data_IF_758066928745
#
_entry.id   IF_758066928745
#
_cell.length_a   1.000
_cell.length_b   1.000
_cell.length_c   1.000
_cell.angle_alpha   90.00
_cell.angle_beta   90.00
_cell.angle_gamma   90.00
#
_symmetry.space_group_name_H-M   'P 1'
#
loop_
_entity.id
_entity.type
_entity.pdbx_description
1 polymer ?
#
# COMPACT_ATOMS: atom_id res chain seq x y z
N UNK A 1 15.00 21.72 -0.62
CA UNK A 1 14.21 20.73 -0.65
C UNK A 1 14.60 19.68 -0.98
N UNK A 2 15.40 18.68 -0.28
CA UNK A 2 15.88 17.31 -1.45
C UNK A 2 14.72 16.96 -1.39
N UNK A 3 14.04 16.45 -2.80
CA UNK A 3 12.99 15.94 -3.03
C UNK A 3 13.23 14.17 -3.33
N UNK A 4 14.42 13.90 -4.00
CA UNK A 4 14.63 12.30 -4.57
C UNK A 4 16.18 12.56 -4.15
N UNK A 5 16.69 11.33 -4.16
CA UNK A 5 18.15 10.84 -3.53
C UNK A 5 18.28 9.56 -3.29
N UNK A 6 18.43 8.72 -4.08
CA UNK A 6 18.33 7.46 -3.78
C UNK A 6 19.76 6.62 -4.83
N UNK A 7 19.73 5.16 -4.44
CA UNK A 7 20.43 4.23 -4.91
C UNK A 7 20.10 2.73 -4.99
N UNK A 8 20.09 2.55 -6.87
CA UNK A 8 19.22 1.10 -6.85
C UNK A 8 20.69 0.03 -7.45
N UNK A 9 19.95 -1.03 -6.94
CA UNK A 9 20.66 -2.32 -7.27
C UNK A 9 19.28 -2.92 -8.09
N UNK A 10 19.77 -4.01 -8.90
CA UNK A 10 18.88 -5.03 -9.49
C UNK A 10 19.69 -6.53 -9.84
N UNK A 11 18.52 -7.17 -9.41
CA UNK A 11 19.42 -8.73 -9.66
C UNK A 11 18.03 -8.90 -9.74
N UNK A 12 18.32 -9.65 -11.21
CA UNK A 12 16.85 -10.74 -11.66
C UNK A 12 15.40 -9.86 -11.66
N UNK A 13 14.46 -10.62 -10.73
CA UNK A 13 13.55 -9.70 -10.92
C UNK A 13 12.96 -9.16 -9.46
N UNK A 14 14.39 -8.72 -8.49
CA UNK A 14 14.60 -8.13 -7.13
C UNK A 14 14.96 -6.29 -7.37
N UNK A 15 14.57 -5.72 -6.55
CA UNK A 15 15.19 -4.35 -6.65
C UNK A 15 15.23 -3.82 -5.57
N UNK A 16 16.74 -3.57 -4.99
CA UNK A 16 16.88 -2.55 -3.53
C UNK A 16 17.03 -1.60 -4.12
N UNK A 17 16.13 -0.52 -3.38
CA UNK A 17 16.53 0.76 -3.55
C UNK A 17 16.70 1.36 -2.25
N UNK A 18 17.81 2.53 -1.72
CA UNK A 18 18.16 2.87 -0.70
C UNK A 18 18.24 4.38 -0.94
N UNK A 19 17.26 4.79 -0.33
CA UNK A 19 17.35 6.54 -0.35
C UNK A 19 15.83 7.20 -0.13
N UNK A 20 15.53 8.26 -0.65
CA UNK A 20 14.44 8.56 -1.13
C UNK A 20 14.07 8.46 -2.28
N UNK A 21 12.89 7.94 -3.30
CA UNK A 21 12.19 7.71 -4.43
C UNK A 21 11.37 8.02 -4.14
N UNK A 22 10.41 8.93 -5.05
CA UNK A 22 9.13 8.72 -5.11
C UNK A 22 8.62 7.14 -5.70
N UNK A 23 7.34 6.41 -5.68
CA UNK A 23 6.47 5.68 -6.20
C UNK A 23 6.63 5.97 -7.89
N UNK A 24 6.64 4.71 -8.56
CA UNK A 24 6.58 5.00 -9.88
C UNK A 24 4.92 5.36 -10.51
N UNK A 25 5.11 6.28 -11.01
CA UNK A 25 4.28 6.71 -11.65
C UNK A 25 2.99 5.35 -12.50
N UNK A 26 1.81 5.27 -12.08
CA UNK A 26 0.71 4.37 -12.42
C UNK A 26 -0.06 4.97 -13.53
N UNK A 27 -0.62 4.16 -14.76
CA UNK A 27 -2.01 5.10 -15.44
C UNK A 27 -1.71 6.30 -16.11
N UNK A 28 -0.40 6.20 -16.89
CA UNK A 28 0.96 7.22 -17.31
C UNK A 28 0.15 8.81 -16.48
N UNK A 29 0.11 8.68 -15.26
CA UNK A 29 0.40 9.83 -14.48
C UNK A 29 -0.91 10.69 -14.37
N UNK A 30 -2.22 10.17 -14.79
CA UNK A 30 -3.34 10.93 -15.16
C UNK A 30 -4.61 10.21 -13.72
N UNK A 31 -3.98 9.02 -12.70
CA UNK A 31 -4.32 8.95 -12.04
C UNK A 31 -4.52 9.88 -10.51
N UNK A 32 -4.95 10.45 -9.87
CA UNK A 32 -4.85 11.08 -8.05
C UNK A 32 -4.08 10.46 -7.74
N UNK A 33 -4.40 9.39 -7.30
CA UNK A 33 -3.98 8.61 -6.34
C UNK A 33 -2.38 7.53 -6.72
N UNK A 34 -2.65 7.96 -7.86
CA UNK A 34 -1.52 6.47 -8.30
C UNK A 34 -2.35 5.44 -8.26
N UNK A 35 -3.31 4.84 -8.49
CA UNK A 35 -3.84 3.59 -8.11
C UNK A 35 -3.50 3.24 -7.09
N UNK A 36 -3.34 3.92 -5.95
CA UNK A 36 -2.98 3.98 -4.66
C UNK A 36 -3.38 5.00 -3.37
N UNK A 37 -4.73 4.43 -2.61
CA UNK A 37 -5.27 5.53 -1.84
C UNK A 37 -3.92 5.62 -0.72
N UNK A 38 -2.79 5.31 -0.05
CA UNK A 38 -2.36 5.31 0.75
C UNK A 38 -1.26 6.02 0.38
N UNK A 39 -0.83 5.78 -0.81
CA UNK A 39 0.58 6.59 -1.14
C UNK A 39 0.25 7.25 -2.61
N UNK A 40 -0.55 8.31 -2.25
CA UNK A 40 -0.81 8.99 -3.93
C UNK A 40 0.66 9.26 -4.39
N UNK A 41 0.90 9.83 -5.88
CA UNK A 41 2.00 10.33 -6.15
C UNK A 41 2.28 11.26 -5.56
N UNK A 42 1.41 12.35 -5.42
CA UNK A 42 1.80 13.52 -3.82
C UNK A 42 2.73 13.18 -2.57
N UNK A 43 2.87 12.18 -2.07
CA UNK A 43 3.22 11.72 -1.31
C UNK A 43 4.82 12.08 -1.28
N UNK A 44 5.35 12.69 0.17
CA UNK A 44 6.62 13.11 0.08
C UNK A 44 7.29 11.53 -0.06
N UNK A 45 8.56 11.78 -0.09
CA UNK A 45 9.86 10.58 0.10
C UNK A 45 10.40 10.65 1.10
N UNK A 46 10.44 9.70 1.65
CA UNK A 46 11.36 9.21 2.95
C UNK A 46 12.91 8.69 2.89
N UNK A 47 13.67 8.84 3.88
CA UNK A 47 14.69 7.98 3.75
C UNK A 47 14.98 6.46 4.08
N UNK A 48 14.94 5.54 3.40
CA UNK A 48 14.91 4.32 3.65
C UNK A 48 15.33 3.41 2.83
N UNK A 49 15.16 1.96 2.90
CA UNK A 49 15.18 1.11 2.11
C UNK A 49 13.81 0.50 1.98
N UNK A 50 13.75 0.02 0.35
CA UNK A 50 12.76 -1.02 -0.18
C UNK A 50 13.54 -1.79 -1.14
N UNK A 51 13.10 -2.92 -0.43
CA UNK A 51 13.25 -4.37 -1.43
C UNK A 51 11.83 -4.49 -2.20
N UNK A 52 12.04 -4.61 -3.63
CA UNK A 52 10.75 -5.14 -4.13
C UNK A 52 11.00 -5.83 -4.99
N UNK A 53 9.70 -6.68 -5.86
CA UNK A 53 9.95 -7.60 -6.95
C UNK A 53 9.02 -7.04 -7.85
N UNK A 54 9.45 -7.53 -9.08
CA UNK A 54 8.53 -7.46 -10.26
C UNK A 54 7.88 -8.98 -10.06
N UNK A 55 6.92 -9.01 -10.98
CA UNK A 55 6.01 -10.26 -11.08
C UNK A 55 7.07 -11.19 -11.27
N UNK A 56 6.81 -12.46 -10.74
CA UNK A 56 8.15 -13.66 -10.80
C UNK A 56 6.49 -14.66 -10.77
N UNK A 57 7.02 -15.58 -12.00
CA UNK A 57 6.10 -16.63 -11.88
C UNK A 57 6.03 -17.83 -11.20
N UNK A 58 4.98 -17.85 -10.87
CA UNK A 58 5.00 -19.35 -10.25
C UNK A 58 5.64 -20.38 -10.77
N UNK A 59 6.53 -21.18 -10.50
CA UNK A 59 7.00 -22.62 -11.15
C UNK A 59 5.28 -23.68 -10.98
N UNK A 60 5.21 -24.39 -12.09
CA UNK A 60 4.31 -25.61 -12.10
C UNK A 60 2.96 -24.81 -12.85
N UNK A 61 3.18 -23.23 -13.05
CA UNK A 61 1.45 -22.98 -12.89
C UNK A 61 1.09 -22.53 -14.29
N UNK A 62 2.39 -23.06 -15.13
CA UNK A 62 2.43 -22.82 -17.13
C UNK A 62 2.37 -21.31 -17.21
N UNK A 63 2.62 -20.10 -16.18
CA UNK A 63 2.67 -18.83 -16.30
C UNK A 63 1.03 -18.23 -16.38
N UNK A 64 0.18 -19.17 -15.66
CA UNK A 64 -1.42 -18.54 -14.86
C UNK A 64 -0.88 -17.54 -13.91
N UNK A 65 0.09 -18.07 -13.18
CA UNK A 65 0.43 -17.58 -11.55
C UNK A 65 1.70 -16.60 -11.49
N UNK A 66 1.46 -15.59 -11.77
CA UNK A 66 2.36 -14.49 -10.78
C UNK A 66 2.68 -13.89 -9.47
N UNK A 67 3.74 -13.78 -8.79
CA UNK A 67 3.83 -13.21 -7.17
C UNK A 67 4.37 -12.15 -7.45
N UNK A 68 4.00 -11.05 -6.34
CA UNK A 68 5.22 -9.74 -6.44
C UNK A 68 5.07 -9.40 -4.77
N UNK A 69 6.20 -8.72 -4.42
CA UNK A 69 5.99 -8.21 -2.93
C UNK A 69 6.75 -7.03 -3.23
N UNK A 70 6.44 -6.53 -1.57
CA UNK A 70 7.34 -5.03 -1.26
C UNK A 70 7.40 -5.03 -0.16
N UNK A 71 9.04 -5.11 0.72
CA UNK A 71 9.80 -4.80 2.14
C UNK A 71 10.08 -3.73 2.37
N UNK A 72 9.77 -2.60 3.12
CA UNK A 72 10.34 -1.29 3.11
C UNK A 72 10.38 -0.54 4.56
N UNK A 73 11.37 0.15 5.02
CA UNK A 73 11.16 0.53 6.12
C UNK A 73 11.86 1.89 5.67
N UNK A 74 11.41 2.97 6.40
CA UNK A 74 11.59 4.56 6.03
C UNK A 74 11.48 5.07 7.82
N UNK A 75 12.22 6.74 7.34
CA UNK A 75 12.34 7.16 8.27
C UNK A 75 11.61 8.43 7.77
N UNK A 76 10.46 9.25 9.29
CA UNK A 76 10.41 10.53 9.53
C UNK A 76 11.24 11.42 9.36
N UNK A 77 11.76 12.14 8.36
CA UNK A 77 12.60 13.39 9.18
C UNK A 77 12.46 14.56 9.16
N UNK A 78 10.74 14.51 8.84
CA UNK A 78 10.47 16.28 8.88
C UNK A 78 10.12 16.94 9.91
N UNK A 79 9.96 17.97 10.12
CA UNK A 79 8.72 18.63 11.79
C UNK A 79 7.57 17.92 11.38
N UNK A 80 7.79 17.35 12.61
CA UNK A 80 6.19 16.72 13.12
C UNK A 80 5.79 16.44 14.69
N UNK A 81 4.92 16.46 15.14
CA UNK A 81 4.56 16.55 16.36
C UNK A 81 4.96 15.42 16.91
N UNK A 82 5.33 13.89 16.39
CA UNK A 82 6.12 13.07 17.04
C UNK A 82 7.33 12.83 16.31
N UNK A 83 8.63 13.51 16.78
CA UNK A 83 9.98 13.16 15.99
C UNK A 83 10.25 11.94 16.23
N UNK A 84 11.46 11.32 14.96
CA UNK A 84 12.09 10.38 14.86
C UNK A 84 11.05 8.79 14.80
N UNK A 85 9.80 9.18 13.78
CA UNK A 85 9.17 8.25 13.59
C UNK A 85 9.67 7.50 12.77
N UNK A 86 9.04 5.88 12.74
CA UNK A 86 9.25 4.91 11.38
C UNK A 86 8.00 4.56 10.80
N UNK A 87 8.04 4.43 9.83
CA UNK A 87 7.33 3.58 8.61
C UNK A 87 7.50 2.25 8.24
N UNK A 88 6.74 1.45 8.32
CA UNK A 88 7.13 -0.01 8.16
C UNK A 88 6.01 -0.18 7.00
N UNK A 89 6.36 -0.70 5.42
CA UNK A 89 5.62 -1.39 4.64
C UNK A 89 5.92 -2.33 4.01
N UNK A 90 4.41 -3.24 3.74
CA UNK A 90 4.84 -4.83 3.56
C UNK A 90 3.59 -4.57 2.41
N UNK A 91 4.11 -5.54 1.36
CA UNK A 91 2.90 -5.74 0.30
C UNK A 91 2.94 -6.82 -0.43
N UNK A 92 1.92 -7.56 -0.60
CA UNK A 92 1.87 -9.05 -1.56
C UNK A 92 0.83 -9.34 -2.86
N UNK A 93 1.45 -9.21 -3.93
CA UNK A 93 0.04 -9.39 -5.08
C UNK A 93 0.49 -10.62 -5.48
N UNK A 94 -0.67 -11.40 -5.77
CA UNK A 94 -1.18 -12.27 -6.67
C UNK A 94 -1.45 -12.23 -8.02
N UNK A 95 -0.94 -12.29 -9.48
CA UNK A 95 -1.09 -11.83 -10.79
C UNK A 95 -1.64 -13.29 -10.77
N UNK A 96 -3.07 -13.42 -11.64
CA UNK A 96 -3.84 -14.86 -12.57
C UNK A 96 -3.80 -14.47 -13.86
N UNK A 97 -3.20 -14.95 -14.69
CA UNK A 97 -3.66 -14.95 -16.25
C UNK A 97 -4.66 -15.96 -16.96
N UNK A 98 -5.61 -16.07 -16.64
CA UNK A 98 -6.42 -17.07 -17.23
C UNK A 98 -6.63 -17.38 -18.35
N UNK A 99 -6.25 -16.49 -18.96
CA UNK A 99 -5.88 -15.92 -20.78
C UNK A 99 -5.34 -15.14 -21.00
N UNK A 100 -5.11 -14.62 -22.42
CA UNK A 100 -4.19 -14.05 -22.59
C UNK A 100 -4.42 -12.33 -22.63
N UNK A 101 -5.84 -12.13 -23.04
CA UNK A 101 -6.26 -11.15 -22.57
C UNK A 101 -7.01 -10.41 -20.98
N UNK A 102 -6.67 -11.49 -20.25
CA UNK A 102 -7.40 -11.20 -19.20
C UNK A 102 -6.12 -11.56 -18.01
N UNK A 103 -5.96 -10.30 -17.30
CA UNK A 103 -5.20 -10.35 -15.74
C UNK A 103 -6.14 -10.12 -14.99
N UNK A 104 -6.06 -10.82 -13.76
CA UNK A 104 -6.47 -10.37 -12.95
C UNK A 104 -5.40 -10.39 -11.78
N UNK A 105 -5.48 -9.78 -10.91
CA UNK A 105 -4.76 -8.77 -9.59
C UNK A 105 -5.14 -8.97 -8.28
N UNK A 106 -4.88 -9.67 -7.10
CA UNK A 106 -5.14 -9.49 -5.65
C UNK A 106 -4.45 -9.35 -5.04
N UNK A 107 -4.13 -8.78 -3.93
CA UNK A 107 -3.01 -8.35 -3.24
C UNK A 107 -3.61 -7.64 -1.78
N UNK A 108 -2.80 -7.27 -0.82
CA UNK A 108 -2.97 -6.63 0.26
C UNK A 108 -1.42 -6.02 0.28
N UNK A 109 -1.67 -4.72 0.84
CA UNK A 109 -0.72 -3.64 1.03
C UNK A 109 -1.35 -3.12 2.72
N UNK A 110 0.15 -3.37 3.39
CA UNK A 110 0.09 -2.86 4.63
C UNK A 110 1.35 -2.05 5.21
N UNK A 111 0.54 -0.47 5.48
CA UNK A 111 2.13 0.44 6.19
C UNK A 111 1.44 0.89 7.74
N UNK A 112 2.92 0.69 8.75
CA UNK A 112 2.57 0.82 10.05
C UNK A 112 3.62 2.16 10.35
N UNK A 113 3.20 3.32 11.11
CA UNK A 113 3.71 4.11 11.67
C UNK A 113 3.50 3.39 12.80
N UNK A 114 5.32 4.05 13.61
CA UNK A 114 5.65 3.19 14.91
C UNK A 114 6.60 3.94 15.32
N UNK A 115 7.50 3.55 16.52
CA UNK A 115 8.63 4.00 16.93
C UNK A 115 8.49 5.79 17.09
N UNK A 116 9.07 6.26 17.77
CA UNK A 116 9.34 8.34 17.40
C UNK A 116 9.28 8.50 19.11
N UNK A 117 9.19 9.68 19.42
CA UNK A 117 9.21 10.43 20.60
C UNK A 117 8.17 11.53 20.56
N UNK A 118 7.36 11.29 21.35
CA UNK A 118 5.69 12.37 21.48
C UNK A 118 6.07 13.48 22.53
N UNK A 119 6.22 14.90 22.72
CA UNK A 119 5.94 15.52 23.99
C UNK A 119 5.70 15.26 24.73
N UNK A 120 3.91 14.42 24.72
CA UNK A 120 2.95 13.94 25.53
C UNK A 120 3.19 12.61 26.14
N UNK A 121 4.03 11.86 25.31
CA UNK A 121 3.69 10.52 25.76
C UNK A 121 5.39 10.21 25.59
N UNK A 122 5.79 10.62 25.54
CA UNK A 122 7.75 10.65 25.78
C UNK A 122 8.02 9.30 24.28
N UNK A 123 9.33 8.52 25.01
CA UNK A 123 9.52 7.27 23.76
C UNK A 123 8.46 6.59 23.39
N UNK A 124 8.41 5.96 22.39
CA UNK A 124 7.84 5.04 22.08
C UNK A 124 8.14 3.79 22.08
N UNK A 125 7.36 2.59 22.17
CA UNK A 125 8.44 1.54 22.12
C UNK A 125 8.91 1.49 20.29
N UNK A 126 10.13 0.62 20.51
CA UNK A 126 10.98 1.07 19.31
C UNK A 126 12.02 -0.39 19.20
N UNK A 127 11.96 -1.42 20.08
CA UNK A 127 12.97 -2.50 20.15
C UNK A 127 12.40 -2.87 19.17
N UNK A 128 13.95 -4.13 18.87
CA UNK A 128 13.76 -5.35 17.61
C UNK A 128 12.05 -6.16 17.99
N UNK A 129 11.84 -6.40 19.08
CA UNK A 129 10.75 -7.29 19.24
C UNK A 129 9.18 -6.23 19.41
N UNK A 130 9.46 -5.10 19.25
CA UNK A 130 8.09 -4.13 18.99
C UNK A 130 8.30 -3.99 17.38
N UNK A 131 9.40 -4.19 17.04
CA UNK A 131 9.64 -3.96 14.93
C UNK A 131 8.47 -5.31 14.87
N UNK A 132 9.09 -6.47 15.67
CA UNK A 132 8.32 -7.96 15.24
C UNK A 132 6.30 -7.45 14.96
N UNK A 133 6.03 -7.12 16.42
CA UNK A 133 4.91 -7.14 16.48
C UNK A 133 4.27 -6.06 15.64
N UNK A 134 4.91 -4.94 15.63
CA UNK A 134 4.59 -4.06 14.25
C UNK A 134 4.60 -4.47 12.55
N UNK A 135 5.47 -5.35 12.26
CA UNK A 135 4.86 -6.37 11.24
C UNK A 135 3.64 -7.29 11.60
N UNK A 136 3.40 -8.25 12.44
CA UNK A 136 2.40 -8.80 12.87
C UNK A 136 1.18 -8.29 13.16
N UNK A 137 1.14 -6.90 13.23
CA UNK A 137 0.07 -5.81 13.84
C UNK A 137 -0.59 -7.01 14.85
N UNK A 138 0.69 -7.29 15.74
CA UNK A 138 0.05 -7.54 17.32
C UNK A 138 0.24 -6.41 18.44
N UNK A 139 -0.38 -6.65 19.43
CA UNK A 139 -0.51 -5.76 20.46
C UNK A 139 0.56 -5.50 21.36
N UNK A 140 0.65 -4.26 21.94
CA UNK A 140 2.24 -3.23 22.16
C UNK A 140 2.17 -4.42 23.67
N UNK A 141 3.61 -4.56 24.01
CA UNK A 141 4.32 -5.02 25.41
C UNK A 141 4.19 -4.44 26.54
N UNK A 142 4.92 -4.44 27.40
CA UNK A 142 5.58 -3.66 28.32
C UNK A 142 6.07 -2.25 27.93
N UNK A 143 5.13 -0.90 28.13
CA UNK A 143 5.76 0.10 28.08
C UNK A 143 4.79 0.81 26.68
N UNK A 144 4.07 0.01 26.53
CA UNK A 144 3.28 0.20 25.26
C UNK A 144 1.95 1.72 26.03
N UNK A 145 1.21 2.42 25.49
CA UNK A 145 0.43 2.97 25.62
C UNK A 145 -0.68 2.02 25.52
N UNK A 146 -1.84 2.82 26.56
CA UNK A 146 -3.37 1.87 27.25
C UNK A 146 -3.65 1.20 25.48
N UNK A 147 -3.87 2.03 24.83
CA UNK A 147 -4.13 1.79 23.25
C UNK A 147 -3.46 0.57 22.70
N UNK A 148 -2.70 0.56 22.32
CA UNK A 148 -1.47 0.12 21.97
C UNK A 148 -1.61 -1.29 22.73
N UNK A 149 -1.47 -1.39 23.69
CA UNK A 149 -1.65 -2.59 24.72
C UNK A 149 -3.20 -3.70 24.70
N UNK A 150 -4.39 -2.99 23.65
CA UNK A 150 -5.12 -3.68 23.57
C UNK A 150 -5.11 -3.89 22.37
N UNK A 151 -5.36 -2.86 21.27
CA UNK A 151 -4.94 -2.91 19.64
C UNK A 151 -3.57 -3.33 19.08
N UNK A 152 -3.56 -3.12 17.93
CA UNK A 152 -2.02 -3.25 17.30
C UNK A 152 -1.17 -2.11 18.02
N UNK A 153 0.26 -2.92 18.39
CA UNK A 153 1.16 -1.41 18.24
C UNK A 153 1.80 -0.67 17.21
N UNK A 154 1.46 0.82 17.59
CA UNK A 154 1.59 1.75 16.50
C UNK A 154 0.10 1.99 15.39
N UNK A 155 -0.11 2.92 14.28
CA UNK A 155 -0.92 3.36 13.86
C UNK A 155 -0.87 2.59 12.00
N UNK A 156 -1.63 1.95 12.25
CA UNK A 156 -1.84 0.63 10.80
C UNK A 156 -2.54 2.03 9.94
N UNK A 157 -2.94 1.25 8.70
CA UNK A 157 -3.33 1.11 7.50
C UNK A 157 -2.71 0.72 6.42
N UNK A 158 -3.44 0.18 5.80
CA UNK A 158 -3.55 -0.99 4.73
C UNK A 158 -5.00 -1.04 3.65
N UNK A 159 -4.92 -1.67 2.67
CA UNK A 159 -5.81 -2.05 1.91
C UNK A 159 -5.52 -3.48 0.80
N UNK A 160 -6.82 -3.81 0.90
CA UNK A 160 -7.13 -4.75 0.22
C UNK A 160 -7.41 -4.02 -1.35
N UNK A 161 -6.48 -4.99 -2.32
CA UNK A 161 -6.74 -5.04 -3.80
C UNK A 161 -6.98 -5.64 -4.64
N UNK A 162 -7.96 -4.95 -5.61
CA UNK A 162 -8.00 -6.07 -6.65
C UNK A 162 -7.89 -5.22 -8.02
N UNK A 163 -7.31 -5.96 -9.14
CA UNK A 163 -7.36 -5.45 -10.68
C UNK A 163 -7.92 -6.04 -11.41
N UNK A 164 -8.92 -5.71 -12.33
CA UNK A 164 -9.45 -6.51 -13.40
C UNK A 164 -9.09 -6.11 -14.86
N UNK A 165 -7.69 -6.28 -15.92
CA UNK A 165 -7.14 -5.70 -16.52
C UNK A 165 -8.11 -6.40 -18.03
N UNK A 166 -8.21 -5.84 -18.78
CA UNK A 166 -8.76 -6.49 -20.31
C UNK A 166 -7.55 -5.96 -21.30
N UNK A 167 -6.54 -6.71 -21.79
CA UNK A 167 -5.94 -6.39 -22.66
C UNK A 167 -6.56 -6.90 -24.21
N UNK A 168 -6.79 -5.86 -24.67
CA UNK A 168 -7.23 -6.04 -26.03
C UNK A 168 -5.75 -5.94 -27.19
N UNK A 169 -5.79 -5.70 -28.70
CA UNK A 169 -4.43 -5.67 -29.44
C UNK A 169 -4.36 -3.98 -29.33
N UNK A 170 -5.20 -3.07 -29.30
CA UNK A 170 -4.74 -1.76 -29.37
C UNK A 170 -5.19 -1.14 -28.08
N UNK A 171 -5.77 -1.20 -26.64
CA UNK A 171 -6.46 -0.88 -25.34
C UNK A 171 -6.07 -1.59 -24.62
N UNK A 172 -5.75 -1.19 -23.57
CA UNK A 172 -5.94 -1.90 -22.14
C UNK A 172 -7.64 -0.93 -21.57
N UNK A 173 -8.16 -2.35 -20.80
CA UNK A 173 -9.03 -1.53 -19.76
C UNK A 173 -9.09 -2.44 -18.73
N UNK A 174 -9.03 -1.17 -17.46
CA UNK A 174 -8.62 -1.95 -16.23
C UNK A 174 -9.60 -1.03 -15.46
N UNK A 175 -10.30 -2.03 -14.66
CA UNK A 175 -10.64 -1.58 -13.31
C UNK A 175 -10.14 -2.26 -12.31
N UNK A 176 -9.85 -0.92 -11.08
CA UNK A 176 -9.69 -1.52 -9.75
C UNK A 176 -10.41 -1.70 -8.42
N UNK A 177 -10.28 -1.88 -7.24
CA UNK A 177 -11.11 -1.39 -6.28
C UNK A 177 -9.87 -2.01 -4.84
N UNK A 178 -10.09 -0.67 -4.36
CA UNK A 178 -8.81 -0.84 -2.86
C UNK A 178 -10.26 -0.71 -1.97
N UNK A 179 -9.65 -1.32 -0.90
CA UNK A 179 -10.72 -1.33 0.57
C UNK A 179 -10.00 -1.11 1.13
N UNK A 180 -10.33 0.01 1.95
CA UNK A 180 -9.30 0.82 3.26
C UNK A 180 -9.57 -0.47 4.98
N UNK A 181 -8.29 -0.61 5.21
CA UNK A 181 -8.28 -1.22 6.76
C UNK A 181 -7.44 -0.29 7.72
N UNK A 182 -7.49 -0.06 8.89
CA UNK A 182 -6.68 0.53 9.91
C UNK A 182 -6.22 -0.44 10.70
N UNK A 183 -6.48 -1.52 11.10
CA UNK A 183 -6.27 -2.26 12.14
C UNK A 183 -6.87 -4.05 11.82
N UNK A 184 -6.32 -4.72 12.59
CA UNK A 184 -6.83 -6.58 12.15
C UNK A 184 -8.10 -6.62 12.06
N UNK A 185 -9.21 -5.79 12.18
CA UNK A 185 -10.64 -6.20 12.43
C UNK A 185 -11.11 -5.83 10.94
N UNK A 186 -10.30 -5.00 10.77
CA UNK A 186 -10.67 -4.42 8.77
C UNK A 186 -10.50 -5.41 7.32
N UNK A 187 -9.14 -6.31 8.25
CA UNK A 187 -8.81 -7.27 7.16
C UNK A 187 -10.13 -8.23 6.84
N UNK A 188 -10.87 -8.22 7.30
CA UNK A 188 -12.30 -9.49 6.95
C UNK A 188 -13.28 -8.68 6.04
N UNK A 189 -12.78 -7.52 4.96
CA UNK A 189 -13.37 -6.67 4.20
C UNK A 189 -14.69 -6.21 5.25
N UNK A 190 -14.41 -5.62 6.40
CA UNK A 190 -15.54 -5.07 6.79
C UNK A 190 -15.77 -3.95 6.39
N UNK A 191 -14.99 -3.26 5.47
CA UNK A 191 -15.14 -1.72 5.32
C UNK A 191 -16.06 -1.60 3.86
N UNK A 192 -16.46 -2.90 3.48
CA UNK A 192 -16.68 -2.77 2.18
C UNK A 192 -18.44 -2.35 2.03
N UNK A 193 -19.00 -1.50 1.79
CA UNK A 193 -18.30 -0.91 0.10
C UNK A 193 -17.55 0.20 0.18
N UNK A 194 -17.22 0.39 1.71
CA UNK A 194 -15.87 1.47 1.55
C UNK A 194 -14.92 1.15 0.54
N UNK A 195 -14.10 2.12 -0.17
CA UNK A 195 -12.96 2.30 -0.84
C UNK A 195 -12.62 3.06 -2.38
N UNK A 196 -12.04 2.48 -2.97
CA UNK A 196 -11.61 3.55 -4.12
C UNK A 196 -11.89 2.28 -5.56
N UNK A 197 -12.65 2.82 -6.36
CA UNK A 197 -13.07 2.49 -7.53
C UNK A 197 -13.13 3.29 -8.56
N UNK A 198 -12.15 2.77 -9.56
CA UNK A 198 -11.67 2.66 -10.84
C UNK A 198 -11.51 2.05 -11.54
N UNK A 199 -11.91 3.02 -13.08
CA UNK A 199 -12.00 2.57 -14.73
C UNK A 199 -11.12 3.46 -15.49
N UNK A 200 -10.55 2.55 -16.07
CA UNK A 200 -9.28 3.33 -17.04
C UNK A 200 -9.19 2.55 -18.28
N UNK A 201 -9.12 3.52 -19.28
CA UNK A 201 -8.66 3.21 -20.48
C UNK A 201 -7.66 3.76 -20.79
N UNK A 202 -6.79 2.54 -21.86
CA UNK A 202 -5.62 3.18 -22.13
C UNK A 202 -5.13 2.81 -23.51
N UNK A 203 -5.05 3.61 -24.37
CA UNK A 203 -4.22 3.28 -26.22
C UNK A 203 -3.18 2.74 -25.82
N UNK A 204 -2.77 1.72 -26.93
CA UNK A 204 -1.73 1.33 -27.06
C UNK A 204 -1.08 2.44 -28.16
N UNK A 205 -2.54 2.83 -29.10
CA UNK A 205 -2.00 3.83 -30.39
C UNK A 205 -1.85 5.01 -30.00
N UNK A 206 -0.69 5.76 -30.16
CA UNK A 206 0.00 7.54 -29.86
C UNK A 206 -0.54 8.37 -30.72
N UNK A 207 -1.08 7.96 -31.62
CA UNK A 207 -1.90 8.96 -33.33
C UNK A 207 -3.41 9.23 -32.77
N UNK A 208 -3.90 9.41 -31.56
CA UNK A 208 -5.04 9.45 -31.32
C UNK A 208 -5.82 10.48 -30.62
N UNK A 209 -6.42 10.82 -30.75
CA UNK A 209 -7.08 12.29 -29.95
C UNK A 209 -7.45 11.80 -28.07
N UNK A 210 -7.55 10.62 -27.88
CA UNK A 210 -7.86 10.10 -26.48
C UNK A 210 -6.81 9.29 -26.37
N UNK A 211 -6.08 9.21 -25.39
CA UNK A 211 -4.89 8.41 -25.28
C UNK A 211 -5.19 7.38 -23.84
N UNK A 212 -5.58 8.28 -23.08
CA UNK A 212 -5.87 8.09 -22.05
C UNK A 212 -7.32 8.63 -20.98
N UNK A 213 -8.21 7.48 -20.65
CA UNK A 213 -9.29 8.33 -19.46
C UNK A 213 -9.35 7.30 -18.25
N UNK A 214 -9.16 8.29 -17.25
CA UNK A 214 -9.21 7.14 -15.92
C UNK A 214 -10.22 8.02 -15.08
N UNK A 215 -10.94 7.25 -14.80
CA UNK A 215 -12.24 7.56 -13.71
C UNK A 215 -12.12 7.14 -12.31
N UNK A 216 -12.22 8.13 -11.25
CA UNK A 216 -11.81 7.43 -9.75
C UNK A 216 -13.48 7.50 -9.10
N UNK A 217 -13.45 7.04 -8.42
CA UNK A 217 -14.58 7.19 -7.50
C UNK A 217 -14.20 7.21 -6.16
N UNK A 218 -14.49 7.23 -5.00
CA UNK A 218 -14.26 7.49 -3.41
C UNK A 218 -15.41 7.33 -2.70
N UNK A 219 -15.55 6.18 -2.02
CA UNK A 219 -16.40 5.78 -1.07
C UNK A 219 -16.30 5.57 0.31
N UNK A 220 -16.38 6.15 1.01
CA UNK A 220 -16.43 6.78 2.42
C UNK A 220 -17.25 6.58 3.52
N UNK A 221 -18.42 5.99 3.32
CA UNK A 221 -19.43 6.53 3.87
C UNK A 221 -19.59 5.21 5.22
N UNK A 222 -19.05 3.85 5.42
CA UNK A 222 -19.20 3.03 6.50
C UNK A 222 -17.60 3.17 6.95
N UNK A 223 -16.82 4.21 7.11
CA UNK A 223 -15.29 3.62 7.91
C UNK A 223 -15.25 3.26 9.00
N UNK A 224 -14.95 2.16 9.09
CA UNK A 224 -14.90 1.77 10.62
C UNK A 224 -15.95 1.15 11.42
N UNK A 225 -17.32 1.87 11.19
CA UNK A 225 -18.41 1.86 11.96
C UNK A 225 -19.82 0.71 11.91
N UNK A 226 -20.00 0.13 10.62
CA UNK A 226 -21.11 -0.17 10.66
C UNK A 226 -21.42 -0.90 10.90
N UNK A 227 -20.21 -2.04 11.16
CA UNK A 227 -20.51 -3.49 11.07
C UNK A 227 -19.88 -4.11 12.18
N UNK A 228 -19.22 -2.73 13.50
CA UNK A 228 -18.93 -3.18 14.64
C UNK A 228 -19.89 -3.69 15.50
N UNK A 229 -20.03 -4.14 16.37
CA UNK A 229 -20.82 -5.02 17.03
C UNK A 229 -20.69 -3.88 18.12
N UNK A 230 -19.94 -3.59 18.32
CA UNK A 230 -19.78 -2.23 19.47
C UNK A 230 -19.85 -0.71 19.34
N UNK A 231 -21.09 -0.11 19.35
CA UNK A 231 -20.76 1.06 19.67
C UNK A 231 -19.34 1.81 19.65
N UNK A 232 -19.07 3.12 18.27
CA UNK A 232 -17.80 3.63 19.23
C UNK A 232 -18.33 4.56 20.27
N UNK A 233 -17.50 4.20 21.56
CA UNK A 233 -17.74 5.14 22.70
C UNK A 233 -17.04 6.62 22.13
N UNK A 234 -18.01 7.45 22.49
CA UNK A 234 -17.55 8.64 21.88
C UNK A 234 -15.82 9.12 22.68
#
# INVERSE_FOLDING_TARGET
ILDQLYASARWRNLRLDLGMIHPKEEYNGISSTNGNFIRSGNSRTFPGYNLNSEYMKVPCTKGVLSIKFNWADYMMIDDRYVEDTRLHNKSAFLKIKPHQRWEIIVGLEHWAQWAGTSPDRGKQPSSFKDYIRIICAKEGGTGASVSDSINALGNHLGREHLTINYLADNYILSFYHDIPFEDGSGTDFRSFPDGTYCFYYGSKKKDQWITDVIYEFYYTKYQSGSRHDRPATP
#
